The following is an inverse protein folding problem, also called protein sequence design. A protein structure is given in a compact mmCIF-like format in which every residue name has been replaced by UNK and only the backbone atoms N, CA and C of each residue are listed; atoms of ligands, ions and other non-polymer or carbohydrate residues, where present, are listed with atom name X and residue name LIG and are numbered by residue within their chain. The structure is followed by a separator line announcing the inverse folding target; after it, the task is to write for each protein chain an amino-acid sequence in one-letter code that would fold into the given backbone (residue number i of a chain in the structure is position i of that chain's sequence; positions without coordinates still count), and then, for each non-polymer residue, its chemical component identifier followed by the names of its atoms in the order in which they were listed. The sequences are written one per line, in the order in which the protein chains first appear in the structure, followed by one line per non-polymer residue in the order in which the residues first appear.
data_IF_146951360152
#
_entry.id   IF_146951360152
#
_cell.length_a   1.000
_cell.length_b   1.000
_cell.length_c   1.000
_cell.angle_alpha   90.00
_cell.angle_beta   90.00
_cell.angle_gamma   90.00
#
_symmetry.space_group_name_H-M   'P 1'
#
loop_
_entity.id
_entity.type
_entity.pdbx_description
1 polymer ?
#
# COMPACT_ATOMS: atom_id res chain seq x y z
N UNK A 1 -0.10 0.84 15.17
CA UNK A 1 0.15 0.91 13.78
C UNK A 1 -0.84 2.06 13.53
N UNK A 2 -0.93 3.44 12.62
CA UNK A 2 -1.54 3.95 12.45
C UNK A 2 -2.04 3.74 10.89
N UNK A 3 -2.83 3.16 9.90
CA UNK A 3 -2.92 2.72 8.33
C UNK A 3 -4.34 3.90 8.33
N UNK A 4 -3.42 4.46 7.20
CA UNK A 4 -4.30 5.37 6.41
C UNK A 4 -4.34 5.05 5.35
N UNK A 5 -5.97 4.87 4.86
CA UNK A 5 -6.63 3.82 3.34
C UNK A 5 -7.34 5.11 3.19
N UNK A 6 -7.45 6.26 1.92
CA UNK A 6 -8.02 7.10 0.84
C UNK A 6 -8.33 6.90 0.00
N UNK A 7 -9.76 7.09 -0.88
CA UNK A 7 -10.08 6.73 -2.12
C UNK A 7 -10.32 8.56 -2.48
N UNK A 8 -9.86 8.93 -3.89
CA UNK A 8 -10.40 10.09 -4.08
C UNK A 8 -10.48 9.98 -5.50
N UNK A 9 -11.45 10.13 -6.47
CA UNK A 9 -11.96 10.33 -7.89
C UNK A 9 -11.13 11.26 -8.38
N UNK A 10 -9.98 11.06 -9.33
CA UNK A 10 -8.92 11.64 -10.18
C UNK A 10 -9.78 11.96 -11.66
N UNK A 11 -8.90 12.66 -12.72
CA UNK A 11 -9.64 12.48 -14.00
C UNK A 11 -9.33 11.00 -14.81
N UNK A 12 -8.59 10.79 -14.41
CA UNK A 12 -7.56 9.32 -14.37
C UNK A 12 -8.31 8.22 -14.37
N UNK A 13 -9.46 8.00 -12.98
CA UNK A 13 -9.85 6.96 -12.13
C UNK A 13 -10.08 7.29 -10.58
N UNK A 14 -10.07 6.28 -9.74
CA UNK A 14 -9.60 6.39 -8.63
C UNK A 14 -9.06 6.12 -7.94
N UNK A 15 -8.09 7.19 -6.93
CA UNK A 15 -6.63 7.60 -6.46
C UNK A 15 -6.92 6.82 -5.55
N UNK A 16 -6.10 5.72 -4.84
CA UNK A 16 -5.98 4.98 -4.08
C UNK A 16 -4.79 5.02 -3.36
N UNK A 17 -4.55 6.20 -2.07
CA UNK A 17 -3.47 6.74 -1.35
C UNK A 17 -3.60 5.81 0.37
N UNK A 18 -2.32 4.93 0.11
CA UNK A 18 -1.81 4.59 1.35
C UNK A 18 -1.01 5.11 2.19
N UNK A 19 -1.27 4.69 3.29
CA UNK A 19 0.30 5.97 4.32
C UNK A 19 0.05 5.02 5.66
N UNK A 20 1.21 4.61 6.22
CA UNK A 20 1.55 4.04 7.45
C UNK A 20 2.05 4.73 8.41
N UNK A 21 2.06 4.68 9.85
CA UNK A 21 3.00 5.25 10.84
C UNK A 21 3.06 3.98 11.83
N UNK A 22 4.19 3.66 12.06
CA UNK A 22 4.86 2.22 12.97
C UNK A 22 5.37 3.52 14.00
N UNK A 23 5.18 2.91 15.46
CA UNK A 23 5.78 3.44 16.71
C UNK A 23 6.97 2.63 16.39
N UNK A 24 8.13 3.15 17.63
CA UNK A 24 9.59 2.77 17.10
C UNK A 24 9.45 1.25 17.87
N UNK A 25 8.80 1.14 18.73
CA UNK A 25 8.21 -0.27 18.84
C UNK A 25 7.87 -1.28 17.99
N UNK A 26 7.01 -0.73 17.28
CA UNK A 26 6.46 -1.59 16.04
C UNK A 26 7.63 -2.12 15.08
N UNK A 27 8.45 -0.89 14.72
CA UNK A 27 9.38 -0.86 13.86
C UNK A 27 10.26 -1.94 14.04
N UNK A 28 10.96 -1.54 15.43
CA UNK A 28 12.10 -2.45 16.06
C UNK A 28 11.28 -4.01 16.43
N UNK A 29 9.97 -4.45 16.42
CA UNK A 29 9.69 -5.43 15.92
C UNK A 29 9.77 -6.31 14.58
N UNK A 30 9.38 -5.27 13.64
CA UNK A 30 8.99 -5.81 12.28
C UNK A 30 10.90 -6.05 12.18
N UNK A 31 11.75 -5.03 12.54
CA UNK A 31 13.39 -5.69 12.18
C UNK A 31 13.85 -6.62 13.16
N UNK A 32 13.35 -7.19 14.14
CA UNK A 32 13.54 -8.10 14.64
C UNK A 32 13.21 -9.47 14.51
N UNK A 33 11.64 -9.63 13.91
CA UNK A 33 11.27 -10.68 13.07
C UNK A 33 11.07 -10.58 12.04
N UNK A 34 11.76 -9.89 10.78
CA UNK A 34 12.16 -9.60 9.89
C UNK A 34 11.12 -8.58 9.03
N UNK A 35 11.10 -7.93 7.98
CA UNK A 35 10.17 -7.04 7.61
C UNK A 35 9.52 -7.76 6.47
N UNK A 36 8.05 -7.42 6.77
CA UNK A 36 6.94 -7.63 5.89
C UNK A 36 7.04 -7.26 4.22
N UNK A 37 6.58 -8.04 3.51
CA UNK A 37 6.59 -7.50 2.57
C UNK A 37 5.52 -7.78 2.06
N UNK A 38 4.33 -6.64 1.66
CA UNK A 38 3.09 -5.76 0.92
C UNK A 38 3.05 -6.16 -0.23
N UNK A 39 2.01 -6.83 -0.57
CA UNK A 39 2.10 -7.03 -2.03
C UNK A 39 0.54 -5.70 -2.41
N UNK A 40 1.34 -5.52 -3.70
CA UNK A 40 0.31 -4.19 -4.13
C UNK A 40 0.03 -4.78 -5.41
N UNK A 41 -1.43 -5.27 -5.74
CA UNK A 41 -1.88 -5.78 -6.49
C UNK A 41 -2.32 -4.51 -7.92
N UNK A 42 -2.38 -5.41 -9.46
CA UNK A 42 -1.91 -4.22 -10.14
C UNK A 42 -3.56 -4.56 -11.08
N UNK A 43 -4.48 -5.50 -10.25
CA UNK A 43 -5.29 -5.62 -11.09
C UNK A 43 -6.62 -4.63 -11.26
N UNK A 44 -6.66 -4.15 -12.54
CA UNK A 44 -7.63 -2.60 -12.58
C UNK A 44 -6.90 -1.42 -12.56
N UNK A 45 -5.09 -1.43 -12.37
CA UNK A 45 -4.79 -0.43 -12.41
C UNK A 45 -4.38 0.21 -13.72
N UNK A 46 -4.73 1.68 -13.45
CA UNK A 46 -4.20 2.40 -14.73
C UNK A 46 -3.03 2.68 -14.59
N UNK A 47 -1.95 2.10 -15.61
CA UNK A 47 -0.51 1.62 -15.85
C UNK A 47 -0.40 2.51 -17.07
N UNK A 48 0.71 3.37 -17.27
CA UNK A 48 1.12 4.25 -18.49
C UNK A 48 1.94 3.26 -19.09
N UNK A 49 1.47 2.16 -20.51
CA UNK A 49 2.70 1.43 -21.01
C UNK A 49 3.43 2.02 -21.33
N UNK A 50 4.74 1.36 -20.93
CA UNK A 50 6.27 1.43 -21.05
C UNK A 50 6.74 3.35 -20.50
N UNK A 51 6.07 3.64 -19.71
CA UNK A 51 6.38 4.74 -18.54
C UNK A 51 7.41 4.34 -17.77
N UNK A 52 8.42 4.91 -17.38
CA UNK A 52 9.16 4.81 -16.06
C UNK A 52 8.71 5.55 -15.26
N UNK A 53 8.37 4.80 -13.89
CA UNK A 53 8.87 3.91 -13.29
C UNK A 53 8.15 3.29 -13.37
N UNK A 54 8.50 1.98 -13.44
CA UNK A 54 7.35 0.31 -13.51
C UNK A 54 6.90 -0.01 -12.52
N UNK A 55 5.69 0.25 -12.44
CA UNK A 55 4.42 -0.42 -11.72
C UNK A 55 4.98 -0.97 -10.44
N UNK A 56 4.96 -0.75 -9.08
CA UNK A 56 5.61 -1.59 -8.26
C UNK A 56 4.64 -2.32 -7.44
N UNK A 57 5.16 -4.10 -7.99
CA UNK A 57 4.05 -4.93 -7.69
C UNK A 57 3.97 -5.52 -5.84
N UNK A 58 4.81 -4.91 -5.30
CA UNK A 58 5.31 -4.86 -3.61
C UNK A 58 5.70 -3.67 -3.10
N UNK A 59 5.95 -3.60 -1.80
CA UNK A 59 6.84 -2.88 -1.07
C UNK A 59 6.78 -3.02 0.03
N UNK A 60 7.83 -2.65 1.02
CA UNK A 60 8.54 -3.45 2.20
C UNK A 60 7.50 -2.68 3.51
N UNK A 61 7.00 -2.98 4.69
CA UNK A 61 6.23 -2.44 5.27
C UNK A 61 7.05 -1.66 5.97
N UNK A 62 8.47 -1.31 5.92
CA UNK A 62 8.82 -0.37 6.87
C UNK A 62 9.50 0.51 5.71
N UNK A 63 9.44 0.27 3.76
CA UNK A 63 9.61 1.56 3.60
C UNK A 63 8.47 2.15 3.55
N UNK A 64 7.22 1.13 3.12
CA UNK A 64 5.96 2.24 3.34
C UNK A 64 5.80 3.00 4.36
N UNK A 65 6.17 2.41 5.31
CA UNK A 65 6.15 3.78 7.01
C UNK A 65 6.95 4.32 6.61
N UNK A 66 8.32 4.59 6.62
CA UNK A 66 9.42 5.38 6.30
C UNK A 66 9.00 6.59 5.24
N UNK A 67 8.06 6.00 3.86
CA UNK A 67 7.68 7.28 3.17
C UNK A 67 6.43 8.36 3.72
N UNK A 68 7.03 9.72 3.55
CA UNK A 68 5.95 10.65 4.11
C UNK A 68 5.23 10.90 3.21
N UNK A 69 5.13 10.37 1.92
CA UNK A 69 4.00 10.88 0.92
C UNK A 69 3.17 9.19 1.24
N UNK A 70 3.66 7.98 1.61
CA UNK A 70 2.79 6.83 1.57
C UNK A 70 3.45 6.52 -0.18
N UNK A 71 2.11 5.71 -0.34
CA UNK A 71 2.10 4.83 -2.01
C UNK A 71 0.89 5.54 -2.25
N UNK A 72 0.60 5.79 -3.45
CA UNK A 72 -0.67 5.92 -4.53
C UNK A 72 -0.75 5.28 -5.35
N UNK A 73 -2.10 4.62 -5.88
CA UNK A 73 -2.27 4.00 -7.40
C UNK A 73 -2.99 4.27 -7.75
N UNK A 74 -3.74 4.40 -8.93
CA UNK A 74 -4.43 4.74 -9.50
C UNK A 74 -5.63 3.42 -9.99
N UNK A 75 -7.01 3.67 -10.47
CA UNK A 75 -7.63 2.64 -10.67
C UNK A 75 -8.74 2.78 -11.84
N UNK A 76 -8.95 2.64 -12.88
CA UNK A 76 -10.13 2.51 -13.78
C UNK A 76 -11.34 3.14 -13.04
N UNK A 77 -11.70 2.26 -12.01
CA UNK A 77 -13.17 2.33 -11.76
C UNK A 77 -12.68 1.90 -9.81
N UNK A 78 -14.11 2.14 -9.19
CA UNK A 78 -14.02 1.89 -7.55
C UNK A 78 -14.53 0.58 -7.48
N UNK A 79 -14.54 0.13 -8.37
CA UNK A 79 -14.55 -1.75 -8.15
C UNK A 79 -13.33 -2.47 -7.58
N UNK A 80 -12.27 -1.96 -8.82
CA UNK A 80 -11.03 -2.37 -8.39
C UNK A 80 -10.30 -1.43 -7.54
N UNK A 81 -10.79 0.05 -7.32
CA UNK A 81 -9.91 0.49 -6.32
C UNK A 81 -10.15 -0.23 -4.85
N UNK A 82 -11.13 -0.18 -4.42
CA UNK A 82 -12.38 -0.97 -3.30
C UNK A 82 -11.55 -2.14 -3.36
N UNK A 83 -10.86 -2.89 -4.31
CA UNK A 83 -10.73 -4.69 -4.18
C UNK A 83 -9.27 -4.45 -3.29
N UNK A 84 -8.64 -3.60 -4.13
CA UNK A 84 -7.25 -2.96 -3.74
C UNK A 84 -6.68 -2.63 -2.45
N UNK A 85 -7.74 -1.49 -1.61
CA UNK A 85 -7.91 -1.66 -0.67
C UNK A 85 -8.30 -2.37 0.54
N UNK A 86 -9.19 -3.68 0.26
CA UNK A 86 -9.20 -4.63 1.36
C UNK A 86 -8.12 -5.51 1.05
N UNK A 87 -7.26 -5.63 0.06
CA UNK A 87 -6.56 -6.58 -0.26
C UNK A 87 -5.39 -5.62 0.81
N UNK A 88 -4.56 -4.43 0.60
CA UNK A 88 -4.10 -4.05 1.16
C UNK A 88 -4.04 -4.04 2.74
N UNK A 89 -5.25 -3.57 3.35
CA UNK A 89 -5.49 -3.63 4.66
C UNK A 89 -5.72 -4.80 5.00
N UNK A 90 -6.04 -6.28 4.78
CA UNK A 90 -5.92 -7.34 5.75
C UNK A 90 -4.45 -7.53 5.46
N UNK A 91 -3.33 -7.45 4.93
CA UNK A 91 -2.26 -7.24 4.89
C UNK A 91 -1.38 -6.88 5.93
N UNK A 92 -1.89 -5.43 6.06
CA UNK A 92 -1.39 -4.91 7.21
C UNK A 92 -1.97 -5.05 8.03
N UNK A 93 -3.62 -5.60 8.75
CA UNK A 93 -3.98 -5.81 9.49
C UNK A 93 -3.02 -7.28 10.35
N UNK A 94 -2.46 -7.94 9.58
CA UNK A 94 -1.91 -9.17 9.83
C UNK A 94 -0.33 -9.55 10.24
N UNK A 95 0.37 -7.92 9.22
CA UNK A 95 1.66 -8.17 9.88
C UNK A 95 2.34 -7.79 10.73
N UNK A 96 1.37 -7.17 12.09
CA UNK A 96 1.74 -6.93 13.45
C UNK A 96 1.05 -8.21 14.33
N UNK A 97 0.17 -9.25 13.82
CA UNK A 97 -0.31 -9.99 14.51
C UNK A 97 0.81 -11.23 14.31
N UNK A 98 2.07 -11.04 13.53
CA UNK A 98 2.74 -12.43 13.22
C UNK A 98 3.57 -12.17 14.57
N UNK A 99 3.93 -13.70 15.49
CA UNK A 99 4.77 -13.49 16.79
C UNK A 99 6.54 -13.03 16.55
#
# INVERSE_FOLDING_TARGET
MDITLASEDVAAGVAVHVSIRLSGRELNRLFLSGDTLVQLPLDGAVLEADAAPIPRGSIFLSELAGSTEGFTRVFADAAAAAAFEAAVRRQLETALEAP
#
